data_IF_393390127491
#
_entry.id   IF_393390127491
#
_cell.length_a   1.000
_cell.length_b   1.000
_cell.length_c   1.000
_cell.angle_alpha   90.00
_cell.angle_beta   90.00
_cell.angle_gamma   90.00
#
_symmetry.space_group_name_H-M   'P 1'
#
loop_
_entity.id
_entity.type
_entity.pdbx_description
1 polymer ?
#
# COMPACT_ATOMS: atom_id res chain seq x y z
N UNK A 1 6.39 31.81 -24.10
CA UNK A 1 7.19 33.14 -23.76
C UNK A 1 7.00 33.55 -22.39
N UNK A 2 7.06 33.66 -21.31
CA UNK A 2 6.56 34.41 -20.06
C UNK A 2 7.94 35.34 -20.18
N UNK A 3 7.51 36.49 -20.17
CA UNK A 3 8.35 37.59 -19.42
C UNK A 3 7.75 38.41 -18.03
N UNK A 4 9.11 38.21 -17.02
CA UNK A 4 8.62 38.71 -15.80
C UNK A 4 9.66 39.78 -15.16
N UNK A 5 8.93 41.35 -15.09
CA UNK A 5 9.63 42.03 -14.78
C UNK A 5 10.17 42.36 -12.75
N UNK A 6 11.01 42.98 -12.38
CA UNK A 6 11.33 43.15 -11.16
C UNK A 6 10.88 44.18 -10.36
N UNK A 7 10.78 43.76 -9.13
CA UNK A 7 10.51 45.02 -8.00
C UNK A 7 11.77 44.64 -7.04
N UNK A 8 12.06 45.72 -6.65
CA UNK A 8 13.76 46.39 -6.84
C UNK A 8 13.95 46.28 -4.55
N UNK A 9 14.92 45.33 -4.60
CA UNK A 9 15.37 45.18 -3.58
C UNK A 9 17.13 45.06 -3.46
N UNK A 10 18.05 44.60 -4.37
CA UNK A 10 19.04 44.55 -4.40
C UNK A 10 19.98 43.36 -4.36
N UNK A 11 19.27 42.07 -4.55
CA UNK A 11 20.65 41.10 -5.24
C UNK A 11 20.46 40.69 -6.42
N UNK A 12 21.94 40.44 -6.79
CA UNK A 12 22.03 39.71 -8.11
C UNK A 12 22.16 38.75 -8.55
N UNK A 13 21.54 37.73 -8.90
CA UNK A 13 22.17 36.37 -8.88
C UNK A 13 22.31 36.49 -10.76
N UNK A 14 23.53 35.95 -11.23
CA UNK A 14 24.07 35.99 -12.57
C UNK A 14 23.34 34.14 -13.65
N UNK A 15 22.78 34.38 -14.34
CA UNK A 15 22.91 33.33 -15.48
C UNK A 15 22.37 32.06 -14.80
N UNK A 16 20.83 31.87 -15.01
CA UNK A 16 20.30 30.84 -15.06
C UNK A 16 20.11 30.13 -17.11
N UNK A 17 20.67 29.72 -17.31
CA UNK A 17 20.30 28.88 -18.59
C UNK A 17 19.03 28.00 -18.49
N UNK A 18 17.98 27.95 -19.16
CA UNK A 18 16.57 27.25 -18.70
C UNK A 18 17.09 25.93 -19.37
N UNK A 19 17.34 25.21 -19.69
CA UNK A 19 17.34 23.44 -20.42
C UNK A 19 15.73 23.24 -19.90
N UNK A 20 14.95 23.02 -21.41
CA UNK A 20 13.48 22.43 -21.80
C UNK A 20 14.38 20.77 -21.37
N UNK A 21 13.23 20.32 -20.77
CA UNK A 21 13.64 18.79 -20.32
C UNK A 21 12.71 18.46 -20.94
N UNK A 22 13.04 17.45 -21.88
CA UNK A 22 11.42 16.83 -22.61
C UNK A 22 10.91 15.74 -21.79
N UNK A 23 9.89 16.31 -20.92
CA UNK A 23 9.37 15.11 -19.82
C UNK A 23 8.58 13.93 -20.12
N UNK A 24 9.38 13.39 -21.05
CA UNK A 24 8.04 12.24 -21.48
C UNK A 24 8.62 10.67 -21.16
N UNK A 25 9.68 10.61 -19.94
CA UNK A 25 9.93 9.27 -19.29
C UNK A 25 10.81 9.25 -18.07
N UNK A 26 9.92 10.07 -16.69
CA UNK A 26 10.48 9.68 -15.19
C UNK A 26 9.73 7.71 -15.25
N UNK A 27 10.68 7.00 -15.27
CA UNK A 27 10.68 5.91 -15.31
C UNK A 27 10.52 5.58 -13.74
N UNK A 28 9.68 5.58 -12.80
CA UNK A 28 10.23 5.46 -11.23
C UNK A 28 10.80 4.00 -11.08
N UNK A 29 11.84 4.76 -10.51
CA UNK A 29 12.76 3.17 -10.20
C UNK A 29 11.73 2.40 -9.00
N UNK A 30 11.21 1.02 -9.80
CA UNK A 30 11.04 0.31 -8.81
C UNK A 30 12.17 -0.32 -8.06
N UNK A 31 12.34 0.03 -6.64
CA UNK A 31 13.41 -0.57 -5.67
C UNK A 31 13.09 -1.74 -5.24
N UNK A 32 13.38 -3.24 -5.78
CA UNK A 32 13.42 -4.31 -5.47
C UNK A 32 14.18 -4.01 -4.12
N UNK A 33 14.34 -3.49 -3.83
CA UNK A 33 15.00 -3.36 -2.14
C UNK A 33 14.12 -4.14 -1.45
N UNK A 34 14.45 -5.43 -1.47
CA UNK A 34 13.65 -6.60 -0.27
C UNK A 34 14.47 -5.95 1.05
N UNK A 35 13.80 -4.86 1.66
CA UNK A 35 13.94 -4.82 2.74
C UNK A 35 13.26 -6.24 3.71
N UNK A 36 13.59 -7.75 3.27
CA UNK A 36 13.19 -8.31 4.93
C UNK A 36 13.99 -7.76 5.40
N UNK A 37 13.31 -7.09 6.92
CA UNK A 37 13.85 -6.52 7.73
C UNK A 37 13.94 -7.44 9.28
N UNK A 38 15.44 -8.23 9.07
CA UNK A 38 16.63 -7.88 8.05
C UNK A 38 17.11 -8.60 7.10
N UNK A 39 17.19 -8.04 6.20
CA UNK A 39 17.94 -8.76 5.05
C UNK A 39 19.16 -8.64 4.98
N UNK A 40 19.95 -10.18 5.11
CA UNK A 40 20.92 -10.59 5.91
C UNK A 40 22.11 -11.46 5.37
N UNK A 41 22.70 -11.13 4.44
CA UNK A 41 23.70 -11.75 3.57
C UNK A 41 24.40 -12.74 4.85
N UNK A 42 23.84 -13.15 6.17
CA UNK A 42 24.58 -13.86 7.15
C UNK A 42 24.13 -15.16 7.27
N UNK A 43 24.64 -16.13 6.93
CA UNK A 43 24.23 -17.62 7.00
C UNK A 43 23.69 -18.22 8.45
N UNK A 44 21.99 -18.71 8.50
CA UNK A 44 22.14 -18.73 9.38
C UNK A 44 21.04 -20.54 9.26
N UNK A 45 21.03 -21.38 10.35
CA UNK A 45 20.29 -22.62 10.29
C UNK A 45 19.35 -22.78 11.03
N UNK A 46 18.39 -22.17 11.99
CA UNK A 46 17.70 -22.11 12.92
C UNK A 46 17.40 -20.85 13.32
N UNK A 47 16.26 -20.80 14.36
CA UNK A 47 15.67 -19.28 14.96
C UNK A 47 16.78 -18.94 15.96
N UNK A 48 17.86 -19.65 16.24
CA UNK A 48 18.27 -19.16 17.46
C UNK A 48 19.69 -18.41 16.68
N UNK A 49 20.40 -19.16 15.47
CA UNK A 49 21.10 -18.81 14.65
C UNK A 49 20.81 -17.24 13.66
N UNK A 50 19.40 -17.41 13.90
CA UNK A 50 19.04 -15.95 13.00
C UNK A 50 18.66 -14.85 14.08
N UNK A 51 18.72 -15.02 15.22
CA UNK A 51 18.38 -13.83 16.17
C UNK A 51 19.80 -13.73 16.40
N UNK A 52 20.40 -14.39 16.76
CA UNK A 52 22.19 -14.36 17.19
C UNK A 52 23.06 -13.57 15.73
N UNK A 53 22.84 -14.01 14.59
CA UNK A 53 23.84 -13.59 13.40
C UNK A 53 22.86 -12.42 12.78
N UNK A 54 21.55 -12.40 12.98
CA UNK A 54 20.87 -11.01 12.23
C UNK A 54 20.04 -10.05 12.52
N UNK A 55 19.54 -9.98 14.41
CA UNK A 55 18.99 -9.20 14.80
C UNK A 55 19.97 -8.90 16.13
N UNK A 56 20.92 -9.67 16.85
CA UNK A 56 21.74 -9.01 17.90
C UNK A 56 23.03 -8.18 17.09
N UNK A 57 23.73 -7.06 17.61
CA UNK A 57 24.81 -6.77 17.76
C UNK A 57 25.85 -7.90 17.45
N UNK A 58 26.72 -7.67 16.63
CA UNK A 58 27.46 -8.24 16.81
C UNK A 58 28.65 -8.50 17.73
N UNK A 59 29.45 -9.31 18.72
CA UNK A 59 30.07 -9.30 19.71
C UNK A 59 31.59 -8.78 19.51
N UNK A 60 31.08 -7.17 20.40
CA UNK A 60 32.67 -6.20 20.65
C UNK A 60 33.34 -6.93 20.10
N UNK A 61 34.31 -6.72 19.25
CA UNK A 61 35.46 -7.12 19.42
C UNK A 61 36.57 -6.48 20.07
N UNK A 62 37.31 -7.29 20.98
CA UNK A 62 37.92 -6.76 21.97
C UNK A 62 38.91 -5.05 21.89
N UNK A 63 38.32 -4.60 22.58
CA UNK A 63 38.23 -2.76 22.07
C UNK A 63 40.16 -2.06 22.20
N UNK A 64 40.72 -1.77 21.65
CA UNK A 64 41.63 -1.08 21.05
C UNK A 64 41.89 -0.34 20.21
N UNK A 65 40.97 -0.03 19.30
CA UNK A 65 40.25 0.60 18.33
C UNK A 65 39.17 1.45 18.41
N UNK A 66 39.07 2.88 18.64
CA UNK A 66 38.31 3.78 18.29
C UNK A 66 36.74 3.91 18.39
N UNK A 67 36.07 4.13 19.98
CA UNK A 67 34.60 3.86 19.95
C UNK A 67 34.00 4.65 18.88
N UNK A 68 33.09 3.10 17.98
CA UNK A 68 32.48 3.26 16.76
C UNK A 68 31.19 4.48 17.26
N UNK A 69 30.69 5.37 16.77
CA UNK A 69 29.29 5.91 17.24
C UNK A 69 28.22 4.60 16.74
N UNK A 70 27.04 5.15 16.68
CA UNK A 70 26.31 4.05 17.52
C UNK A 70 25.66 3.84 15.74
N UNK A 71 26.39 4.76 14.40
CA UNK A 71 26.01 4.24 13.04
C UNK A 71 26.18 3.08 12.79
N UNK A 72 26.90 2.58 13.72
CA UNK A 72 27.76 1.14 13.03
C UNK A 72 26.82 -0.13 13.91
N UNK A 73 25.93 -0.07 14.74
CA UNK A 73 24.84 -1.22 14.39
C UNK A 73 23.83 -0.84 13.33
N UNK A 74 24.45 -1.39 12.76
CA UNK A 74 23.86 -1.41 11.52
C UNK A 74 22.22 -1.09 11.50
N UNK A 75 20.84 -1.16 12.27
CA UNK A 75 19.80 -0.69 11.29
C UNK A 75 19.69 0.20 10.60
N UNK A 76 20.23 -0.18 9.13
CA UNK A 76 20.00 0.61 7.82
C UNK A 76 18.96 1.77 8.04
N UNK A 77 19.83 2.65 8.30
CA UNK A 77 18.93 4.03 8.40
C UNK A 77 19.66 4.65 6.96
N UNK A 78 18.56 5.05 5.98
CA UNK A 78 20.07 5.36 4.56
C UNK A 78 19.55 7.08 4.74
N UNK A 79 20.86 7.66 4.71
CA UNK A 79 21.12 8.79 4.72
C UNK A 79 20.29 9.68 3.20
N UNK A 80 19.54 10.87 3.55
CA UNK A 80 18.81 12.27 2.87
C UNK A 80 19.24 13.13 2.16
N UNK A 81 20.22 13.20 1.09
CA UNK A 81 20.11 14.53 -0.19
C UNK A 81 19.18 14.52 -0.94
N UNK A 82 18.71 15.86 -1.04
CA UNK A 82 17.96 16.57 -1.92
C UNK A 82 17.34 16.11 -3.00
N UNK A 83 16.21 16.92 -3.55
CA UNK A 83 15.61 17.25 -5.20
C UNK A 83 15.34 16.53 -6.43
N UNK A 84 14.30 15.87 -6.39
CA UNK A 84 13.54 16.80 -7.69
C UNK A 84 12.23 16.71 -7.69
N UNK A 85 11.58 18.08 -7.83
CA UNK A 85 10.23 18.72 -7.50
C UNK A 85 9.56 17.77 -9.00
N UNK A 86 8.59 17.55 -9.03
CA UNK A 86 6.79 18.16 -8.84
C UNK A 86 5.95 16.81 -8.63
N UNK A 87 5.88 16.35 -6.85
CA UNK A 87 4.78 15.70 -6.23
C UNK A 87 4.88 16.63 -5.47
N UNK A 88 3.06 17.08 -5.32
CA UNK A 88 3.10 18.48 -3.94
C UNK A 88 4.52 18.25 -2.35
N UNK A 89 4.91 19.15 -2.42
CA UNK A 89 6.57 19.10 -1.23
C UNK A 89 5.79 18.90 0.25
N UNK A 90 4.43 18.48 1.03
CA UNK A 90 3.92 18.72 1.84
C UNK A 90 3.64 17.42 2.45
N UNK A 91 4.91 15.95 1.70
CA UNK A 91 4.18 14.95 2.03
C UNK A 91 5.61 14.30 2.49
N UNK A 92 6.48 14.53 2.65
CA UNK A 92 7.58 13.82 3.63
C UNK A 92 9.26 14.44 3.29
N UNK A 93 9.14 15.65 4.45
CA UNK A 93 10.24 16.20 4.29
C UNK A 93 11.28 15.24 5.46
N UNK A 94 11.46 14.31 5.52
CA UNK A 94 12.77 13.49 5.89
C UNK A 94 12.74 12.16 5.71
N UNK A 95 13.88 11.76 4.28
CA UNK A 95 14.34 10.85 3.69
C UNK A 95 14.80 11.34 2.25
N UNK A 96 16.19 10.12 1.94
CA UNK A 96 16.92 9.95 0.22
C UNK A 96 17.87 11.13 0.09
N UNK A 97 18.52 11.01 0.00
CA UNK A 97 19.28 11.19 -1.77
C UNK A 97 20.05 9.45 -2.21
N UNK A 98 20.05 9.71 -3.07
CA UNK A 98 20.80 8.38 -3.61
C UNK A 98 22.42 8.53 -3.56
N UNK A 99 22.92 7.24 -3.90
CA UNK A 99 24.47 7.75 -4.40
C UNK A 99 24.39 7.76 -6.27
N UNK A 100 25.00 7.85 -6.78
CA UNK A 100 24.97 8.05 -8.19
C UNK A 100 25.33 6.20 -8.70
N UNK A 101 24.81 6.09 -9.73
CA UNK A 101 24.82 4.64 -10.35
C UNK A 101 24.13 3.10 -8.80
N UNK A 102 22.84 3.02 -9.14
CA UNK A 102 22.41 1.51 -8.69
C UNK A 102 22.96 0.50 -9.57
N UNK A 103 23.42 -0.56 -9.18
CA UNK A 103 24.44 -2.12 -9.28
C UNK A 103 23.32 -2.52 -10.71
N UNK A 104 23.32 -3.02 -11.44
CA UNK A 104 22.29 -3.62 -12.57
C UNK A 104 22.02 -5.13 -12.07
N UNK A 105 20.22 -4.85 -11.91
CA UNK A 105 19.44 -6.05 -10.96
C UNK A 105 20.17 -7.45 -11.60
N UNK A 106 20.46 -8.21 -10.45
CA UNK A 106 21.05 -9.57 -10.49
C UNK A 106 19.64 -9.62 -11.13
N UNK A 107 19.73 -10.77 -12.07
CA UNK A 107 18.49 -11.73 -12.78
C UNK A 107 18.04 -13.14 -11.62
N UNK A 108 16.59 -12.72 -10.85
CA UNK A 108 16.36 -14.09 -9.99
C UNK A 108 16.41 -15.24 -10.82
N UNK A 109 17.57 -15.71 -10.42
CA UNK A 109 18.18 -17.37 -11.33
C UNK A 109 16.55 -18.50 -11.26
N UNK A 110 15.76 -18.22 -10.67
CA UNK A 110 14.45 -19.21 -10.69
C UNK A 110 13.28 -18.34 -11.52
N UNK A 111 13.11 -17.26 -11.40
CA UNK A 111 12.42 -16.55 -12.83
C UNK A 111 12.74 -15.61 -13.90
N UNK A 112 12.05 -15.75 -14.78
CA UNK A 112 12.49 -14.10 -15.83
C UNK A 112 11.17 -13.53 -15.51
N UNK A 113 11.59 -12.05 -15.48
CA UNK A 113 10.97 -10.86 -15.56
C UNK A 113 10.11 -10.77 -16.91
N UNK A 114 9.23 -10.42 -16.60
CA UNK A 114 8.03 -10.38 -18.05
C UNK A 114 7.99 -8.54 -18.08
N UNK A 115 7.67 -7.57 -17.32
CA UNK A 115 8.02 -6.32 -17.30
C UNK A 115 7.77 -6.05 -15.66
N UNK A 116 7.93 -4.44 -15.75
CA UNK A 116 8.01 -4.16 -14.78
C UNK A 116 7.06 -2.57 -14.82
N UNK A 117 6.23 -2.35 -13.73
CA UNK A 117 5.50 -0.95 -13.87
C UNK A 117 5.89 0.17 -13.32
N UNK A 118 5.66 1.24 -12.95
CA UNK A 118 5.98 2.17 -11.88
C UNK A 118 6.29 1.76 -10.04
N UNK A 119 4.96 0.48 -10.01
CA UNK A 119 4.92 -0.05 -8.58
C UNK A 119 5.02 -1.36 -8.64
N UNK A 120 4.83 -2.10 -9.84
CA UNK A 120 4.73 -3.45 -9.73
C UNK A 120 5.38 -3.90 -10.47
N UNK A 121 6.19 -5.53 -10.23
CA UNK A 121 6.72 -6.38 -11.35
C UNK A 121 6.29 -7.65 -11.37
N UNK A 122 6.47 -7.79 -13.00
CA UNK A 122 6.01 -9.31 -13.05
C UNK A 122 6.87 -10.80 -13.67
N UNK A 123 6.75 -11.60 -13.42
CA UNK A 123 7.59 -12.85 -13.38
C UNK A 123 6.62 -13.64 -14.12
N UNK A 124 7.70 -14.91 -14.81
CA UNK A 124 7.20 -16.30 -14.83
C UNK A 124 8.06 -17.48 -14.29
N UNK A 125 7.84 -18.10 -13.75
CA UNK A 125 8.65 -19.26 -13.12
C UNK A 125 9.21 -20.25 -14.15
N UNK A 126 10.58 -20.12 -13.86
CA UNK A 126 11.36 -20.94 -15.20
C UNK A 126 10.96 -22.65 -15.22
N UNK A 127 11.06 -23.35 -13.64
CA UNK A 127 10.50 -24.28 -12.98
C UNK A 127 9.05 -24.87 -13.50
N UNK A 128 8.04 -23.74 -13.45
CA UNK A 128 6.92 -23.86 -13.42
C UNK A 128 5.80 -22.98 -14.41
N UNK A 129 6.76 -23.24 -15.90
CA UNK A 129 6.44 -22.16 -16.66
C UNK A 129 4.46 -22.02 -17.00
N UNK A 130 3.96 -22.40 -16.19
CA UNK A 130 2.23 -22.28 -16.31
C UNK A 130 1.96 -21.31 -15.36
N UNK A 131 2.92 -20.99 -14.35
CA UNK A 131 3.11 -19.80 -13.39
C UNK A 131 3.72 -18.39 -13.51
N UNK A 132 2.76 -18.11 -13.40
CA UNK A 132 3.02 -16.22 -13.22
C UNK A 132 3.28 -15.66 -11.96
N UNK A 133 3.75 -14.67 -11.72
CA UNK A 133 3.73 -14.11 -10.39
C UNK A 133 3.74 -12.51 -10.60
N UNK A 134 2.69 -11.98 -9.99
CA UNK A 134 2.57 -10.44 -9.99
C UNK A 134 3.19 -9.99 -8.41
N UNK A 135 3.98 -9.41 -8.52
CA UNK A 135 4.18 -8.52 -7.47
C UNK A 135 4.40 -7.07 -6.71
N UNK A 136 3.85 -6.92 -6.33
CA UNK A 136 2.82 -5.72 -5.61
C UNK A 136 3.11 -4.94 -4.09
N UNK A 137 4.74 -4.32 -4.19
CA UNK A 137 5.21 -4.02 -3.08
C UNK A 137 4.96 -2.84 -2.29
N UNK A 138 3.87 -2.30 -2.62
CA UNK A 138 3.61 -1.11 -2.41
C UNK A 138 1.55 -1.00 -3.55
N UNK A 139 0.78 0.21 -2.95
CA UNK A 139 0.05 0.72 -3.64
C UNK A 139 -0.02 1.87 -3.71
N UNK A 140 0.89 2.75 -3.59
CA UNK A 140 1.40 4.24 -3.44
C UNK A 140 1.24 5.25 -4.88
N UNK A 141 0.81 4.27 -6.07
CA UNK A 141 0.49 4.61 -7.68
C UNK A 141 -1.02 5.33 -7.31
N UNK A 142 -1.16 6.48 -8.11
CA UNK A 142 -2.51 7.09 -8.34
C UNK A 142 -3.11 6.28 -9.56
N UNK A 143 -4.33 6.49 -9.86
CA UNK A 143 -5.14 5.71 -10.44
C UNK A 143 -5.18 6.49 -12.13
N UNK A 144 -4.45 7.66 -12.61
CA UNK A 144 -3.95 8.11 -13.44
C UNK A 144 -2.32 7.94 -13.91
N UNK A 145 -1.74 6.97 -12.99
CA UNK A 145 -0.84 6.39 -13.41
C UNK A 145 -0.76 5.11 -14.16
N UNK A 146 -0.25 4.78 -15.01
CA UNK A 146 -0.39 4.17 -16.37
C UNK A 146 -0.31 2.43 -15.66
N UNK A 147 0.23 2.46 -14.25
CA UNK A 147 0.52 0.75 -13.78
C UNK A 147 -0.77 -0.16 -14.25
N UNK A 148 -1.83 0.23 -14.06
CA UNK A 148 -3.13 -0.84 -14.32
C UNK A 148 -3.03 -1.44 -15.99
N UNK A 149 -2.61 -0.42 -16.84
CA UNK A 149 -2.00 -1.02 -18.46
C UNK A 149 -0.85 -1.27 -18.20
N UNK A 150 0.09 -1.25 -17.72
CA UNK A 150 1.60 -1.57 -17.48
C UNK A 150 1.28 -3.13 -16.88
N UNK A 151 0.57 -3.20 -15.49
CA UNK A 151 -0.05 -4.96 -15.51
C UNK A 151 -0.93 -5.66 -16.65
N UNK A 152 -1.79 -5.16 -17.05
CA UNK A 152 -2.90 -5.48 -18.31
C UNK A 152 -1.52 -6.25 -19.46
N UNK A 153 -0.23 -5.19 -19.90
CA UNK A 153 0.30 -5.67 -20.57
C UNK A 153 1.43 -6.57 -20.50
N UNK A 154 1.35 -6.75 -19.32
CA UNK A 154 2.42 -7.63 -18.46
C UNK A 154 1.50 -9.17 -18.62
N UNK A 155 0.50 -8.71 -18.52
CA UNK A 155 -0.86 -9.83 -17.87
C UNK A 155 -0.70 -10.96 -19.47
N UNK A 156 -1.06 -9.89 -20.34
CA UNK A 156 -1.35 -10.21 -21.78
C UNK A 156 0.42 -11.29 -22.35
N UNK A 157 1.67 -10.76 -21.85
CA UNK A 157 2.57 -11.60 -22.33
C UNK A 157 2.79 -12.69 -21.77
N UNK A 158 2.25 -12.64 -20.18
CA UNK A 158 2.52 -13.92 -19.23
C UNK A 158 1.32 -14.73 -19.86
N UNK A 159 0.16 -14.75 -20.21
CA UNK A 159 -1.03 -15.65 -20.96
C UNK A 159 -0.43 -15.90 -22.38
N UNK A 160 0.16 -15.17 -23.20
CA UNK A 160 0.82 -15.56 -24.66
C UNK A 160 2.18 -16.94 -24.32
N UNK A 161 2.60 -16.64 -23.22
CA UNK A 161 3.76 -17.34 -22.85
C UNK A 161 3.36 -18.50 -22.14
N UNK A 162 1.94 -19.17 -22.55
CA UNK A 162 1.09 -20.26 -21.62
C UNK A 162 1.08 -20.20 -20.21
N UNK A 163 0.91 -19.17 -19.79
CA UNK A 163 0.75 -18.88 -17.91
C UNK A 163 -0.66 -18.92 -17.89
N UNK A 164 -0.68 -19.81 -16.82
CA UNK A 164 -2.61 -20.39 -16.97
C UNK A 164 -2.93 -20.25 -14.87
N UNK A 165 -1.85 -19.67 -14.29
CA UNK A 165 -2.11 -19.69 -12.84
C UNK A 165 -0.97 -18.21 -12.20
N UNK A 166 -1.48 -17.51 -11.52
CA UNK A 166 -1.07 -16.38 -10.90
C UNK A 166 -0.76 -16.47 -9.29
N UNK A 167 0.73 -16.18 -9.08
CA UNK A 167 0.79 -15.78 -7.73
C UNK A 167 0.52 -14.28 -7.77
N UNK A 168 -0.18 -13.66 -6.68
CA UNK A 168 -0.48 -12.18 -6.43
C UNK A 168 0.44 -12.38 -4.93
N UNK A 169 1.82 -11.55 -4.69
CA UNK A 169 3.11 -11.47 -4.11
C UNK A 169 2.76 -9.74 -3.49
N UNK A 170 2.50 -9.73 -2.64
CA UNK A 170 1.65 -8.88 -1.19
C UNK A 170 2.95 -8.84 0.40
N UNK A 171 3.48 -9.09 -0.03
CA UNK A 171 4.70 -9.33 0.86
C UNK A 171 5.42 -7.80 1.14
N UNK A 172 5.10 -7.21 2.28
CA UNK A 172 6.52 -6.14 2.90
C UNK A 172 5.32 -5.04 2.55
N UNK A 173 3.91 -5.05 1.65
CA UNK A 173 2.97 -4.32 1.01
C UNK A 173 2.42 -3.37 2.37
N UNK A 174 2.48 -2.08 2.36
CA UNK A 174 2.09 -1.36 3.47
C UNK A 174 1.07 -0.12 3.52
N UNK A 175 0.67 -1.00 1.55
CA UNK A 175 -0.84 0.00 1.30
C UNK A 175 -0.49 1.33 0.15
N UNK A 176 -1.50 1.93 0.40
CA UNK A 176 -1.91 3.04 -0.66
C UNK A 176 -2.55 3.47 -0.79
N UNK A 177 -3.21 4.05 -2.19
CA UNK A 177 -4.10 4.61 -2.32
C UNK A 177 -5.62 2.99 -2.14
N UNK A 178 -6.44 3.50 -1.72
CA UNK A 178 -7.99 2.88 -1.52
C UNK A 178 -8.51 2.09 -2.67
N UNK A 179 -8.50 3.30 -3.97
CA UNK A 179 -8.94 2.83 -4.61
C UNK A 179 -8.45 1.93 -5.83
N UNK A 180 -6.82 2.10 -5.53
CA UNK A 180 -6.15 1.08 -6.34
C UNK A 180 -6.56 -0.66 -5.79
N UNK A 181 -6.78 -0.72 -4.69
CA UNK A 181 -6.68 -1.83 -3.76
C UNK A 181 -8.40 -2.31 -4.59
N UNK A 182 -9.15 -1.59 -4.79
CA UNK A 182 -10.49 -2.14 -5.56
C UNK A 182 -9.94 -2.64 -7.27
N UNK A 183 -9.54 -1.65 -7.69
CA UNK A 183 -9.27 -1.79 -8.83
C UNK A 183 -8.31 -2.85 -9.40
N UNK A 184 -7.37 -3.22 -8.15
CA UNK A 184 -6.02 -4.55 -8.51
C UNK A 184 -7.13 -5.72 -8.39
N UNK A 185 -8.31 -6.36 -7.10
CA UNK A 185 -8.92 -6.96 -7.64
C UNK A 185 -10.17 -7.65 -8.48
N UNK A 186 -10.27 -5.81 -9.02
CA UNK A 186 -11.40 -5.66 -10.02
C UNK A 186 -10.55 -6.22 -11.87
N UNK A 187 -9.23 -6.22 -11.51
CA UNK A 187 -8.48 -6.59 -12.57
C UNK A 187 -8.40 -8.60 -13.17
N UNK A 188 -8.83 -9.15 -12.03
CA UNK A 188 -9.02 -10.07 -11.92
C UNK A 188 -10.58 -11.17 -11.55
N UNK A 189 -11.16 -10.14 -10.62
CA UNK A 189 -12.65 -10.19 -10.62
C UNK A 189 -13.29 -8.95 -10.96
N UNK A 190 -13.78 -9.37 -12.48
CA UNK A 190 -14.22 -7.57 -12.91
C UNK A 190 -15.54 -7.68 -12.14
N UNK A 191 -15.59 -6.46 -11.89
CA UNK A 191 -17.31 -6.16 -11.17
C UNK A 191 -18.50 -5.77 -12.02
N UNK A 192 -19.44 -5.90 -11.81
CA UNK A 192 -20.84 -6.28 -12.34
C UNK A 192 -21.75 -5.33 -11.12
N UNK A 193 -21.27 -4.38 -10.05
CA UNK A 193 -22.05 -3.68 -9.69
C UNK A 193 -21.00 -2.53 -8.80
N UNK A 194 -20.91 -1.08 -8.66
CA UNK A 194 -20.22 -0.65 -8.30
C UNK A 194 -19.30 -0.54 -6.85
N UNK A 195 -21.06 -1.66 -6.36
CA UNK A 195 -19.97 -1.68 -4.93
C UNK A 195 -19.96 -3.43 -4.69
N UNK A 196 -19.50 -4.07 -5.88
CA UNK A 196 -18.96 -5.61 -5.51
C UNK A 196 -17.67 -5.90 -5.16
N UNK A 197 -17.10 -4.66 -4.97
CA UNK A 197 -15.26 -4.51 -4.50
C UNK A 197 -15.39 -3.26 -3.65
N UNK A 198 -16.77 -2.36 -2.80
CA UNK A 198 -16.49 -1.59 -1.72
C UNK A 198 -16.94 -2.53 -0.18
N UNK A 199 -15.92 -1.80 0.73
CA UNK A 199 -16.52 -2.16 1.80
C UNK A 199 -17.64 -1.40 2.47
N UNK A 200 -18.74 -1.98 2.96
CA UNK A 200 -19.71 -1.16 3.91
C UNK A 200 -18.76 -0.38 5.20
N UNK A 201 -18.28 1.02 5.15
CA UNK A 201 -17.81 1.32 5.75
C UNK A 201 -18.85 2.81 6.75
N UNK A 202 -18.13 3.49 8.07
CA UNK A 202 -18.59 4.99 8.47
C UNK A 202 -17.03 5.52 8.96
N UNK A 203 -17.42 6.62 9.49
CA UNK A 203 -16.46 7.67 9.89
C UNK A 203 -17.15 8.16 11.21
N UNK A 204 -16.18 7.97 12.03
CA UNK A 204 -16.43 8.88 13.64
C UNK A 204 -16.51 10.32 13.47
N UNK A 205 -17.78 10.82 13.81
CA UNK A 205 -17.87 12.63 13.87
C UNK A 205 -17.86 13.04 14.82
N UNK A 206 -17.91 14.18 15.09
CA UNK A 206 -18.21 15.45 15.86
C UNK A 206 -18.68 16.62 15.60
N UNK A 207 -18.79 17.26 16.21
CA UNK A 207 -19.39 19.09 16.43
C UNK A 207 -17.87 19.74 15.40
N UNK A 208 -16.94 19.57 15.89
CA UNK A 208 -15.55 19.87 15.03
C UNK A 208 -15.36 19.41 13.52
N UNK A 209 -15.57 18.26 13.37
CA UNK A 209 -15.49 17.83 12.34
C UNK A 209 -16.99 17.77 10.99
N UNK A 210 -18.08 18.53 11.78
CA UNK A 210 -19.56 18.39 10.97
C UNK A 210 -18.84 19.82 10.44
N UNK A 211 -18.26 21.22 11.53
CA UNK A 211 -18.08 22.14 10.78
C UNK A 211 -17.29 22.31 9.73
N UNK A 212 -15.90 21.52 9.65
CA UNK A 212 -15.25 21.07 8.84
C UNK A 212 -16.00 20.57 7.62
N UNK A 213 -16.90 19.61 7.73
CA UNK A 213 -17.55 19.01 6.25
C UNK A 213 -18.48 19.92 5.88
N UNK A 214 -19.18 20.19 6.85
CA UNK A 214 -19.99 21.60 6.07
C UNK A 214 -19.69 22.95 5.32
N UNK A 215 -18.29 23.01 5.17
CA UNK A 215 -17.66 24.16 4.44
C UNK A 215 -17.00 23.61 3.47
N UNK A 216 -16.19 21.86 4.09
CA UNK A 216 -15.52 21.36 2.63
C UNK A 216 -16.20 19.99 2.13
N UNK A 217 -18.01 20.32 2.31
CA UNK A 217 -18.82 18.99 1.22
C UNK A 217 -18.59 18.88 0.18
N UNK A 218 -18.38 20.29 -0.88
CA UNK A 218 -18.01 19.53 -2.39
C UNK A 218 -17.01 20.33 -2.67
N UNK A 219 -15.81 20.59 -1.82
CA UNK A 219 -14.57 20.66 -2.07
C UNK A 219 -13.07 19.88 -2.14
N UNK A 220 -12.57 19.93 -3.38
CA UNK A 220 -11.30 18.74 -3.25
C UNK A 220 -10.36 18.65 -2.70
N UNK A 221 -10.23 19.84 -1.58
CA UNK A 221 -8.99 20.18 -0.80
C UNK A 221 -9.57 19.61 0.52
N UNK A 222 -10.96 19.22 0.56
CA UNK A 222 -11.57 19.01 2.41
C UNK A 222 -10.99 17.37 2.16
N UNK A 223 -10.70 16.66 1.04
CA UNK A 223 -10.25 14.99 0.78
C UNK A 223 -11.66 14.36 1.84
N UNK A 224 -11.31 13.46 3.13
CA UNK A 224 -12.29 12.71 3.55
C UNK A 224 -13.64 13.89 3.90
N UNK A 225 -13.44 15.26 4.24
CA UNK A 225 -14.52 15.88 4.76
C UNK A 225 -15.22 16.16 3.78
N UNK A 226 -15.09 15.58 2.43
CA UNK A 226 -15.76 16.17 1.11
C UNK A 226 -16.49 14.93 1.14
N UNK A 227 -18.16 15.22 1.49
CA UNK A 227 -18.89 13.94 1.64
C UNK A 227 -19.29 13.64 -0.13
N UNK A 228 -19.34 14.49 -1.10
CA UNK A 228 -19.20 14.26 -2.47
C UNK A 228 -18.07 12.61 -3.01
N UNK A 229 -17.28 12.88 -1.93
CA UNK A 229 -16.38 11.15 -2.03
C UNK A 229 -17.00 10.55 -1.81
N UNK A 230 -18.00 10.14 -1.14
CA UNK A 230 -18.76 9.23 -0.13
C UNK A 230 -19.93 8.60 -1.61
N UNK A 231 -19.87 6.85 -1.25
CA UNK A 231 -21.41 6.73 -1.95
C UNK A 231 -22.05 5.72 -0.40
N UNK A 232 -23.17 6.27 -0.32
CA UNK A 232 -24.35 5.90 0.65
C UNK A 232 -24.48 4.90 0.42
N UNK A 233 -24.00 3.77 1.22
CA UNK A 233 -24.28 2.14 0.76
C UNK A 233 -25.38 1.87 1.06
N UNK A 234 -26.56 2.66 1.56
CA UNK A 234 -28.19 2.00 1.96
C UNK A 234 -28.84 2.20 0.65
N UNK A 235 -28.65 3.77 0.37
CA UNK A 235 -29.16 4.14 -0.89
C UNK A 235 -29.14 3.71 -2.13
N UNK A 236 -27.21 3.89 -2.01
CA UNK A 236 -26.58 3.55 -3.68
C UNK A 236 -26.88 4.63 -4.38
N UNK A 237 -26.11 5.49 -3.86
CA UNK A 237 -25.82 7.21 -4.68
C UNK A 237 -25.03 7.85 -4.12
N UNK A 238 -24.29 8.80 -4.80
CA UNK A 238 -23.03 9.77 -4.23
C UNK A 238 -23.65 10.60 -3.38
N UNK A 239 -23.32 11.19 -2.52
CA UNK A 239 -23.97 12.28 -1.32
C UNK A 239 -23.79 13.76 -2.39
N UNK A 240 -24.80 14.58 -2.33
CA UNK A 240 -25.02 15.56 -3.41
C UNK A 240 -24.67 17.05 -2.06
N UNK A 241 -24.95 16.48 -0.94
CA UNK A 241 -24.83 17.61 0.42
C UNK A 241 -23.73 17.04 1.45
N UNK A 242 -24.07 17.57 2.39
CA UNK A 242 -23.07 17.23 3.37
C UNK A 242 -23.87 16.28 4.91
N UNK A 243 -25.01 15.47 4.36
CA UNK A 243 -26.11 14.62 5.26
C UNK A 243 -24.97 13.41 6.25
N UNK A 244 -24.03 13.16 4.97
CA UNK A 244 -22.90 12.20 6.11
C UNK A 244 -22.70 12.84 6.99
N UNK A 245 -21.88 13.77 7.13
CA UNK A 245 -21.38 14.57 8.67
C UNK A 245 -22.45 14.88 9.44
N UNK A 246 -24.02 15.60 8.58
CA UNK A 246 -24.64 16.48 9.73
C UNK A 246 -25.67 15.78 10.20
N UNK A 247 -25.80 14.03 9.83
CA UNK A 247 -26.95 13.34 10.11
C UNK A 247 -26.18 12.19 11.35
N UNK A 248 -25.69 12.41 12.09
CA UNK A 248 -24.64 11.55 12.68
C UNK A 248 -25.27 10.28 13.60
N UNK A 249 -25.17 9.32 13.53
CA UNK A 249 -26.01 8.33 14.61
C UNK A 249 -24.88 7.53 15.54
N UNK A 250 -25.74 7.52 16.95
CA UNK A 250 -24.86 6.89 18.10
C UNK A 250 -24.43 5.64 17.71
N UNK A 251 -23.54 4.99 17.89
CA UNK A 251 -22.86 3.86 18.08
C UNK A 251 -22.21 3.52 19.05
N UNK A 252 -21.78 2.28 19.80
CA UNK A 252 -20.88 1.90 20.77
C UNK A 252 -20.35 0.93 20.40
N UNK A 253 -19.18 1.39 20.28
CA UNK A 253 -17.54 -0.27 20.17
C UNK A 253 -17.10 -0.17 21.25
N UNK A 254 -16.67 -1.35 21.58
CA UNK A 254 -16.11 -1.61 22.82
C UNK A 254 -16.56 -0.62 24.38
N UNK A 255 -17.48 -0.74 24.29
CA UNK A 255 -17.95 0.39 25.17
C UNK A 255 -17.93 1.55 25.61
N UNK A 256 -17.61 2.41 24.15
CA UNK A 256 -17.59 3.75 23.93
C UNK A 256 -18.76 4.24 22.96
N UNK A 257 -19.70 4.86 23.53
CA UNK A 257 -20.84 5.70 22.75
C UNK A 257 -19.87 6.73 21.95
N UNK A 258 -20.09 7.11 20.40
CA UNK A 258 -19.27 8.15 20.03
C UNK A 258 -20.51 8.32 18.83
N UNK A 259 -21.03 9.56 18.17
CA UNK A 259 -21.45 10.01 16.97
C UNK A 259 -20.53 9.31 15.43
N UNK A 260 -21.10 8.67 14.92
CA UNK A 260 -20.82 8.17 13.57
C UNK A 260 -21.61 8.55 12.17
N UNK A 261 -21.08 8.69 10.85
CA UNK A 261 -22.06 9.12 9.79
C UNK A 261 -22.79 7.70 9.72
N UNK A 262 -23.79 7.68 8.72
CA UNK A 262 -24.29 6.43 8.02
C UNK A 262 -23.49 5.26 7.23
N UNK A 263 -23.42 4.21 7.16
CA UNK A 263 -22.85 3.33 6.40
C UNK A 263 -22.33 3.63 4.75
N UNK A 264 -21.54 3.76 4.42
CA UNK A 264 -20.92 4.43 3.11
C UNK A 264 -20.05 3.76 3.03
N UNK A 265 -19.12 4.18 1.48
CA UNK A 265 -17.69 3.26 0.88
C UNK A 265 -17.58 4.61 0.00
N UNK A 266 -16.58 4.75 0.28
CA UNK A 266 -15.23 5.65 -0.62
C UNK A 266 -15.42 5.57 -2.09
N UNK A 267 -15.68 6.48 -2.82
CA UNK A 267 -15.60 6.41 -4.06
C UNK A 267 -15.74 5.10 -4.93
N UNK A 268 -16.66 4.27 -4.78
CA UNK A 268 -16.70 2.95 -5.62
C UNK A 268 -16.65 2.98 -6.99
N UNK A 269 -15.95 3.04 -7.92
CA UNK A 269 -15.99 2.37 -9.28
C UNK A 269 -15.80 1.61 -9.47
N UNK A 270 -16.31 1.63 -11.15
CA UNK A 270 -16.33 0.19 -11.82
C UNK A 270 -15.37 0.84 -12.77
N UNK A 271 -14.17 -0.16 -12.53
CA UNK A 271 -13.14 0.17 -13.26
C UNK A 271 -13.00 -0.03 -15.13
N UNK A 272 -12.79 1.10 -15.30
CA UNK A 272 -12.38 1.46 -16.71
C UNK A 272 -11.12 0.09 -17.38
N UNK A 273 -11.83 -0.28 -18.23
CA UNK A 273 -10.08 -1.76 -18.04
C UNK A 273 -9.94 -1.30 -19.38
N UNK A 274 -8.55 -1.43 -19.05
CA UNK A 274 -7.35 -1.48 -20.26
C UNK A 274 -7.47 -1.95 -21.42
N UNK A 275 -8.06 -3.38 -21.11
CA UNK A 275 -8.45 -4.17 -22.37
C UNK A 275 -9.76 -5.26 -21.89
N UNK A 276 -9.45 -6.18 -23.00
CA UNK A 276 -10.63 -7.34 -22.04
C UNK A 276 -9.91 -8.47 -21.29
N UNK A 277 -10.59 -8.09 -20.36
CA UNK A 277 -10.31 -9.57 -18.70
C UNK A 277 -10.58 -10.72 -19.26
N UNK A 278 -11.46 -10.80 -20.10
CA UNK A 278 -11.78 -12.34 -20.09
C UNK A 278 -11.18 -13.38 -21.05
N UNK A 279 -9.85 -12.64 -21.52
CA UNK A 279 -9.41 -13.42 -22.03
C UNK A 279 -7.76 -13.93 -21.52
N UNK A 280 -8.14 -14.01 -20.40
CA UNK A 280 -7.02 -14.63 -19.29
C UNK A 280 -7.89 -15.50 -18.53
N UNK A 281 -6.78 -16.76 -18.62
CA UNK A 281 -6.84 -18.20 -17.83
C UNK A 281 -7.67 -18.05 -16.27
N UNK A 282 -6.96 -16.40 -15.98
CA UNK A 282 -7.23 -16.90 -14.35
C UNK A 282 -8.61 -16.02 -13.71
N UNK A 283 -9.06 -15.04 -14.71
CA UNK A 283 -10.34 -14.11 -15.00
C UNK A 283 -11.27 -15.16 -14.34
N UNK A 284 -11.98 -14.14 -12.77
CA UNK A 284 -12.84 -15.15 -12.23
C UNK A 284 -12.63 -16.94 -11.86
N UNK A 285 -11.62 -16.82 -12.07
CA UNK A 285 -10.64 -18.59 -11.59
C UNK A 285 -10.23 -18.61 -10.20
N UNK A 286 -10.72 -18.65 -8.90
CA UNK A 286 -10.22 -18.49 -7.53
C UNK A 286 -9.16 -19.39 -7.31
N UNK A 287 -9.25 -20.57 -8.67
CA UNK A 287 -8.83 -21.43 -7.71
C UNK A 287 -7.41 -21.64 -8.85
N UNK A 288 -6.66 -20.73 -9.71
CA UNK A 288 -6.28 -20.29 -10.70
C UNK A 288 -5.34 -19.58 -9.60
N UNK A 289 -5.70 -18.67 -9.26
CA UNK A 289 -4.88 -17.68 -8.17
C UNK A 289 -4.42 -17.54 -6.45
N UNK A 290 -3.57 -17.27 -6.22
CA UNK A 290 -2.76 -17.17 -4.82
C UNK A 290 -2.66 -16.15 -4.68
N UNK A 291 -2.77 -15.91 -3.31
CA UNK A 291 -1.74 -14.63 -2.43
C UNK A 291 -0.60 -15.08 -1.59
N UNK A 292 -0.03 -14.13 -2.07
CA UNK A 292 1.25 -14.46 -0.82
C UNK A 292 1.73 -13.10 0.34
N UNK A 293 1.91 -13.76 1.18
CA UNK A 293 2.17 -12.54 2.17
C UNK A 293 3.40 -12.38 3.16
N UNK A 294 3.37 -11.71 4.15
CA UNK A 294 4.30 -12.03 5.25
C UNK A 294 3.44 -11.66 6.24
N UNK A 295 1.91 -11.51 6.55
CA UNK A 295 1.23 -10.14 7.60
C UNK A 295 2.15 -9.14 7.57
N UNK A 296 2.67 -8.40 6.95
CA UNK A 296 2.84 -6.71 6.74
C UNK A 296 1.73 -6.31 6.09
N UNK A 297 1.01 -6.83 5.20
CA UNK A 297 0.09 -6.18 4.47
C UNK A 297 -1.06 -5.36 4.69
N UNK A 298 -1.02 -4.00 5.00
CA UNK A 298 -1.55 -3.18 5.50
C UNK A 298 -2.60 -2.39 4.76
N UNK A 299 -3.04 -1.07 5.20
CA UNK A 299 -4.40 -0.63 4.73
C UNK A 299 -5.09 -0.75 3.44
N UNK A 300 -5.04 -0.48 2.17
CA UNK A 300 -5.48 -0.77 1.08
C UNK A 300 -5.02 -1.87 0.71
N UNK A 301 -3.78 -2.60 0.99
CA UNK A 301 -2.99 -4.15 0.55
C UNK A 301 -3.75 -4.66 1.17
N UNK A 302 -4.17 -4.47 2.27
CA UNK A 302 -5.08 -5.77 2.98
C UNK A 302 -6.48 -5.28 2.61
N UNK A 303 -7.16 -4.79 2.44
CA UNK A 303 -8.36 -4.82 1.32
C UNK A 303 -8.40 -5.35 0.42
N UNK A 304 -7.29 -5.16 -0.85
CA UNK A 304 -6.83 -6.53 -1.84
C UNK A 304 -7.33 -7.78 -1.11
N UNK A 305 -6.57 -7.96 -0.32
CA UNK A 305 -6.00 -9.66 0.45
C UNK A 305 -7.50 -9.93 0.96
N UNK A 306 -7.96 -9.23 1.69
CA UNK A 306 -9.52 -9.78 1.88
C UNK A 306 -10.66 -9.71 0.79
N UNK A 307 -10.40 -9.00 -0.26
CA UNK A 307 -11.34 -9.23 -1.16
C UNK A 307 -11.09 -10.50 -1.80
N UNK A 308 -9.70 -10.59 -2.19
CA UNK A 308 -9.61 -12.37 -2.45
C UNK A 308 -9.84 -12.95 -1.88
N UNK A 309 -9.67 -13.11 -0.84
CA UNK A 309 -9.92 -14.37 0.30
C UNK A 309 -10.91 -14.42 0.27
N UNK A 310 -11.87 -13.54 1.07
CA UNK A 310 -13.32 -13.55 1.89
C UNK A 310 -14.34 -13.45 0.55
N UNK A 311 -14.28 -12.80 -0.80
CA UNK A 311 -15.24 -12.35 -1.34
C UNK A 311 -15.23 -13.19 -2.72
N UNK A 312 -13.96 -13.82 -2.88
CA UNK A 312 -13.70 -14.12 -4.10
C UNK A 312 -13.15 -15.56 -4.23
N UNK A 313 -12.74 -16.09 -2.70
CA UNK A 313 -12.46 -17.35 -2.23
C UNK A 313 -11.10 -18.13 -3.26
N UNK A 314 -10.05 -17.14 -3.23
CA UNK A 314 -8.94 -16.91 -3.32
C UNK A 314 -7.93 -17.75 -2.08
N UNK A 315 -7.25 -18.71 -2.18
CA UNK A 315 -6.39 -19.35 -1.34
C UNK A 315 -5.44 -18.14 -0.70
N UNK A 316 -4.60 -18.02 0.20
CA UNK A 316 -3.94 -17.15 0.71
C UNK A 316 -2.71 -17.81 1.19
N UNK A 317 -1.60 -17.57 1.06
CA UNK A 317 -0.41 -18.05 1.90
C UNK A 317 0.40 -16.83 2.44
N UNK A 318 1.08 -17.37 3.57
CA UNK A 318 1.61 -16.07 4.95
C UNK A 318 2.64 -17.23 4.83
N UNK A 319 3.79 -16.40 4.82
CA UNK A 319 5.39 -16.55 5.34
C UNK A 319 5.90 -16.10 6.13
N UNK A 320 6.61 -16.91 7.08
CA UNK A 320 7.09 -16.73 8.63
C UNK A 320 6.46 -16.81 9.86
N UNK A 321 6.98 -16.20 10.70
CA UNK A 321 6.27 -15.86 12.19
C UNK A 321 6.33 -16.71 12.63
N UNK A 322 5.67 -17.42 13.87
CA UNK A 322 6.27 -18.30 15.14
C UNK A 322 5.59 -19.92 14.10
N UNK A 323 6.64 -21.07 14.35
CA UNK A 323 6.72 -22.34 13.60
C UNK A 323 5.33 -22.39 14.40
N UNK A 324 4.41 -23.48 13.31
CA UNK A 324 3.34 -24.06 13.93
C UNK A 324 1.82 -23.03 14.43
N UNK A 325 2.09 -22.04 14.04
CA UNK A 325 1.06 -20.86 14.62
C UNK A 325 0.47 -20.36 13.05
N UNK A 326 -0.63 -20.35 13.14
CA UNK A 326 -0.98 -19.28 11.94
C UNK A 326 -0.68 -17.95 12.24
N UNK A 327 -0.48 -17.58 10.50
CA UNK A 327 0.32 -15.97 10.88
C UNK A 327 -1.39 -15.42 10.01
N UNK A 328 -1.49 -14.06 10.14
CA UNK A 328 -2.13 -13.17 9.90
C UNK A 328 -1.80 -13.22 8.01
N UNK A 329 -2.89 -12.69 7.16
CA UNK A 329 -2.57 -12.23 6.15
C UNK A 329 -2.27 -10.85 5.97
N UNK A 330 -2.84 -9.92 6.78
CA UNK A 330 -2.50 -8.67 7.28
C UNK A 330 -2.23 -7.97 8.87
N UNK A 331 -1.72 -7.17 8.67
CA UNK A 331 -1.59 -6.06 10.00
C UNK A 331 -2.41 -5.67 10.31
N UNK A 332 -2.86 -4.86 9.47
CA UNK A 332 -4.06 -4.31 9.80
C UNK A 332 -5.02 -3.75 8.63
N UNK A 333 -6.56 -3.97 8.17
CA UNK A 333 -6.91 -3.44 6.85
C UNK A 333 -6.91 -1.91 6.84
N UNK A 334 -7.42 -1.57 7.68
CA UNK A 334 -7.34 0.05 7.79
C UNK A 334 -9.14 0.51 6.66
N UNK A 335 -9.23 1.52 6.93
CA UNK A 335 -10.03 2.14 5.65
C UNK A 335 -9.16 3.13 5.12
N UNK A 336 -9.57 4.45 4.99
CA UNK A 336 -8.98 5.73 4.87
C UNK A 336 -7.94 6.07 6.10
N UNK A 337 -6.98 5.93 6.44
CA UNK A 337 -5.59 6.58 7.38
C UNK A 337 -5.89 7.90 7.30
N UNK A 338 -6.07 8.83 8.11
CA UNK A 338 -5.63 10.12 8.16
C UNK A 338 -4.39 10.50 8.99
N UNK A 339 -4.11 11.61 9.10
CA UNK A 339 -2.57 12.26 9.66
C UNK A 339 -2.93 13.43 10.55
N UNK A 340 -2.85 13.61 12.24
CA UNK A 340 -3.04 15.00 12.37
C UNK A 340 -2.37 16.35 11.94
N UNK A 341 -1.90 16.18 10.80
CA UNK A 341 -1.16 17.66 9.86
C UNK A 341 -2.11 17.55 9.12
N UNK A 342 -3.16 16.96 8.46
CA UNK A 342 -3.89 16.60 7.43
C UNK A 342 -5.45 17.85 8.18
N UNK A 343 -5.26 16.87 9.24
CA UNK A 343 -6.39 17.73 10.18
C UNK A 343 -6.52 18.75 10.36
N UNK A 344 -5.09 19.59 10.69
CA UNK A 344 -4.57 20.80 11.08
C UNK A 344 -4.98 21.87 9.98
N UNK A 345 -4.17 21.19 8.66
CA UNK A 345 -4.34 21.96 7.64
C UNK A 345 -5.63 22.02 6.71
N UNK A 346 -6.41 21.34 6.93
CA UNK A 346 -8.07 21.11 6.72
C UNK A 346 -8.70 22.03 7.55
N UNK A 347 -8.28 22.42 8.63
CA UNK A 347 -9.63 23.18 9.17
C UNK A 347 -9.11 24.61 9.05
N UNK A 348 -7.10 24.86 8.94
CA UNK A 348 -6.52 25.97 7.97
C UNK A 348 -7.15 26.30 6.85
N UNK A 349 -7.38 25.79 5.85
CA UNK A 349 -8.22 25.38 4.41
C UNK A 349 -9.48 26.14 4.70
N UNK A 350 -10.12 25.76 5.48
CA UNK A 350 -11.22 26.02 5.91
C UNK A 350 -11.64 27.30 6.63
N UNK A 351 -10.27 27.88 7.13
CA UNK A 351 -10.58 29.25 8.02
C UNK A 351 -11.55 28.80 8.88
N UNK A 352 -11.75 27.99 9.78
CA UNK A 352 -12.42 27.71 10.76
C UNK A 352 -11.45 27.51 12.14
N UNK A 353 -12.01 27.47 13.57
CA UNK A 353 -11.21 27.60 14.54
C UNK A 353 -11.07 26.04 14.87
N UNK A 354 -9.50 25.30 14.69
CA UNK A 354 -9.39 24.05 14.73
C UNK A 354 -9.22 23.80 16.39
N UNK A 355 -10.32 22.59 16.87
CA UNK A 355 -10.41 22.18 18.34
C UNK A 355 -9.24 22.05 19.26
N UNK A 356 -7.86 21.73 18.39
CA UNK A 356 -6.85 21.54 19.04
C UNK A 356 -5.93 22.82 19.38
N UNK A 357 -5.79 23.24 20.43
CA UNK A 357 -5.53 24.36 20.90
C UNK A 357 -3.99 25.06 20.57
N UNK A 358 -3.03 23.34 20.47
CA UNK A 358 -1.71 23.86 20.60
C UNK A 358 -1.33 22.31 19.22
N UNK A 359 -0.29 22.53 18.68
CA UNK A 359 0.81 21.36 18.39
C UNK A 359 1.08 20.51 19.31
N UNK A 360 1.23 19.24 19.23
CA UNK A 360 1.75 18.21 20.44
C UNK A 360 3.19 18.37 20.77
N UNK A 361 2.99 18.76 21.79
CA UNK A 361 4.19 19.08 22.84
C UNK A 361 5.66 18.29 22.24
N UNK A 362 5.97 17.90 21.41
CA UNK A 362 7.00 16.42 20.77
C UNK A 362 6.01 16.44 19.48
N UNK A 363 7.54 16.47 19.14
CA UNK A 363 7.42 16.44 16.95
C UNK A 363 7.28 14.45 16.76
N UNK A 364 5.96 14.61 16.71
CA UNK A 364 5.19 12.93 16.21
C UNK A 364 4.27 13.10 15.29
N UNK A 365 4.45 12.33 14.43
CA UNK A 365 3.27 11.21 13.26
C UNK A 365 2.24 10.49 14.11
N UNK A 366 0.84 11.53 14.05
CA UNK A 366 0.00 10.43 14.57
C UNK A 366 -0.84 10.17 13.80
N UNK A 367 -1.25 8.82 13.63
CA UNK A 367 -1.92 8.44 12.15
C UNK A 367 -3.17 7.58 13.04
N UNK A 368 -4.07 6.96 12.37
CA UNK A 368 -5.38 6.96 12.55
C UNK A 368 -6.61 6.70 11.41
N UNK A 369 -7.25 5.08 11.81
CA UNK A 369 -8.21 5.36 10.78
C UNK A 369 -9.56 6.10 10.97
N UNK A 370 -9.86 6.87 10.11
CA UNK A 370 -10.66 7.71 10.03
C UNK A 370 -12.19 7.35 9.20
N UNK A 371 -11.92 6.62 8.36
CA UNK A 371 -13.30 5.78 7.62
C UNK A 371 -12.75 4.16 7.86
N UNK A 372 -13.48 3.58 9.17
CA UNK A 372 -13.42 2.68 9.30
C UNK A 372 -14.41 1.48 8.52
N UNK A 373 -13.47 0.18 7.97
CA UNK A 373 -14.32 -0.86 7.35
C UNK A 373 -14.64 -1.98 7.57
N UNK A 374 -15.96 -2.37 7.15
CA UNK A 374 -16.80 -3.75 8.02
C UNK A 374 -17.19 -4.52 6.84
N UNK A 375 -17.14 -5.90 7.24
CA UNK A 375 -17.42 -7.11 6.20
C UNK A 375 -19.17 -7.03 6.18
N UNK A 376 -20.05 -7.23 5.24
CA UNK A 376 -20.69 -7.26 5.12
C UNK A 376 -22.00 -7.82 6.39
N UNK A 377 -22.71 -7.52 7.05
CA UNK A 377 -23.25 -7.89 7.86
C UNK A 377 -22.47 -8.19 9.39
N UNK A 378 -21.31 -7.39 9.14
CA UNK A 378 -20.72 -7.48 10.76
C UNK A 378 -20.83 -5.72 11.49
N UNK A 379 -20.63 -5.94 11.94
CA UNK A 379 -21.06 -4.29 13.21
C UNK A 379 -19.58 -4.37 14.17
N UNK A 380 -18.82 -5.38 13.79
CA UNK A 380 -17.33 -4.73 14.21
C UNK A 380 -16.48 -4.77 13.12
N UNK A 381 -15.97 -3.30 13.09
CA UNK A 381 -14.87 -2.70 11.88
C UNK A 381 -13.38 -3.75 12.36
N UNK A 382 -13.51 -4.11 10.93
CA UNK A 382 -12.19 -4.83 10.55
C UNK A 382 -11.17 -4.75 11.11
N UNK A 383 -10.63 -3.85 11.23
CA UNK A 383 -9.82 -3.40 12.21
C UNK A 383 -9.31 -4.07 13.50
N UNK A 384 -10.49 -4.53 13.86
CA UNK A 384 -10.71 -5.15 15.48
C UNK A 384 -11.25 -6.39 15.08
N UNK A 385 -11.68 -6.99 14.37
CA UNK A 385 -12.16 -8.39 13.54
C UNK A 385 -10.99 -9.27 13.45
N UNK A 386 -9.81 -9.34 14.35
CA UNK A 386 -8.66 -10.64 14.00
C UNK A 386 -8.79 -11.63 13.42
N UNK A 387 -10.36 -12.34 13.69
CA UNK A 387 -10.64 -13.41 13.23
C UNK A 387 -10.90 -13.56 11.84
N UNK A 388 -10.60 -12.45 10.72
CA UNK A 388 -10.84 -12.54 9.69
C UNK A 388 -9.28 -12.60 9.03
N UNK A 389 -8.06 -12.17 10.27
CA UNK A 389 -6.90 -11.89 9.49
C UNK A 389 -6.04 -13.47 9.45
N UNK A 390 -6.68 -14.40 9.79
CA UNK A 390 -6.01 -15.67 9.22
C UNK A 390 -5.43 -16.34 7.82
N UNK A 391 -4.22 -16.26 7.01
CA UNK A 391 -4.09 -17.05 6.45
C UNK A 391 -4.37 -18.48 5.82
N UNK A 392 -4.63 -19.03 4.84
CA UNK A 392 -5.27 -20.23 4.43
C UNK A 392 -4.26 -21.19 5.03
N UNK A 393 -3.05 -21.01 5.07
CA UNK A 393 -2.02 -21.50 4.58
C UNK A 393 -1.07 -20.92 5.10
N UNK A 394 0.31 -21.09 6.03
CA UNK A 394 1.83 -20.92 6.27
C UNK A 394 2.37 -21.61 5.97
N UNK A 395 3.77 -20.90 5.54
CA UNK A 395 5.00 -21.55 5.21
C UNK A 395 6.17 -20.93 6.05
N UNK A 396 7.11 -21.42 6.41
CA UNK A 396 8.06 -21.43 7.40
C UNK A 396 9.31 -20.67 6.39
N UNK A 397 10.26 -20.04 6.76
CA UNK A 397 11.31 -19.82 6.48
C UNK A 397 12.16 -20.76 6.34
N UNK A 398 12.73 -21.03 5.52
CA UNK A 398 14.07 -21.85 5.47
C UNK A 398 15.21 -21.16 4.93
N UNK A 399 16.49 -21.19 4.99
CA UNK A 399 17.66 -20.45 4.92
C UNK A 399 17.81 -20.36 3.26
N UNK A 400 16.97 -20.93 2.03
CA UNK A 400 17.07 -20.72 0.72
C UNK A 400 15.52 -19.99 0.50
N UNK A 401 14.71 -20.14 1.07
CA UNK A 401 13.55 -19.34 0.53
C UNK A 401 13.73 -18.05 0.88
N UNK A 402 14.13 -17.71 2.01
CA UNK A 402 14.40 -16.16 2.66
C UNK A 402 15.35 -15.56 1.65
N UNK A 403 16.57 -15.52 1.66
CA UNK A 403 16.88 -15.65 -0.02
C UNK A 403 16.78 -15.59 -1.58
N UNK A 404 16.26 -16.50 -1.70
CA UNK A 404 15.76 -16.76 -2.92
C UNK A 404 14.13 -16.80 -3.42
N UNK A 405 13.71 -15.33 -3.73
CA UNK A 405 12.22 -15.53 -4.25
C UNK A 405 11.62 -16.41 -4.99
N UNK A 406 12.23 -16.71 -5.85
CA UNK A 406 11.56 -18.04 -6.92
C UNK A 406 11.54 -18.79 -5.94
N UNK A 407 12.37 -19.21 -5.28
CA UNK A 407 12.26 -20.66 -4.46
C UNK A 407 10.97 -20.84 -3.86
N UNK A 408 10.95 -19.85 -2.89
CA UNK A 408 9.46 -19.35 -2.17
C UNK A 408 8.19 -19.68 -2.96
N UNK A 409 8.40 -19.17 -4.69
CA UNK A 409 7.06 -19.07 -5.26
C UNK A 409 7.27 -20.12 -5.79
N UNK A 410 7.70 -21.06 -6.53
CA UNK A 410 8.01 -22.36 -6.54
C UNK A 410 7.25 -23.47 -5.70
N UNK A 411 7.52 -23.16 -4.36
CA UNK A 411 7.12 -24.15 -2.76
C UNK A 411 5.52 -23.44 -2.64
N UNK A 412 5.32 -22.38 -3.18
CA UNK A 412 3.51 -21.76 -3.04
C UNK A 412 2.95 -22.83 -4.35
N UNK A 413 3.65 -22.47 -5.44
CA UNK A 413 2.90 -23.37 -6.39
C UNK A 413 2.77 -24.57 -6.49
N UNK A 414 3.86 -25.80 -6.10
CA UNK A 414 3.77 -26.93 -5.67
C UNK A 414 3.11 -27.16 -4.88
N UNK A 415 2.75 -26.76 -3.36
CA UNK A 415 1.28 -26.74 -2.66
C UNK A 415 0.20 -26.82 -3.54
N UNK A 416 -0.10 -25.29 -4.18
CA UNK A 416 -0.98 -24.84 -4.75
C UNK A 416 -1.66 -25.67 -5.83
N UNK A 417 -0.65 -26.01 -6.90
CA UNK A 417 -1.16 -26.86 -8.20
C UNK A 417 -0.50 -27.89 -8.82
N UNK A 418 -0.59 -29.21 -7.68
CA UNK A 418 0.03 -30.25 -7.55
C UNK A 418 -0.50 -30.77 -9.23
#
# INVERSE_FOLDING_TARGET
>A
EIRVFKDDGGRKYENCVVQTIDDSTTVTQVREYWDILPATDREFHDAASFVENVCLPPPQADSTAAALSAEQIGMYHPEVPQNEQHIRPEFYGALAAAPTEAAPRSALEGATMIGSGNGTVVYQLKDRPHVGVLVVPSQMFGVEDDELEQIYNNLVTLRTNGVTSLIIDLQGNGGGFVLFASRLVQMFFPNKNVLDTSLPSNLRTNPAVQQLANVGYNHTWAGIYSSVQFYDYVDKSIYTNDDLYSKPIPSTRYGHTAEYSEMTTYLPHILSQPGDLSVFPWTDQPDRIRILTDGRCGSSCSQSAFYFTKFKGVKSYAIGGFPGETLSLSAFPGGIVSELDVVYKSFEKAKITNPFKAPLPYDAGIRFTSLEVFLPGRDIALDFDGAQYASDFRLDYTSENARHRAVMWNEVAAHAWQ
#
